data_IF_634055445609
#
_entry.id   IF_634055445609
#
_cell.length_a   1.000
_cell.length_b   1.000
_cell.length_c   1.000
_cell.angle_alpha   90.00
_cell.angle_beta   90.00
_cell.angle_gamma   90.00
#
_symmetry.space_group_name_H-M   'P 1'
#
loop_
_entity.id
_entity.type
_entity.pdbx_description
1 polymer ?
#
# COMPACT_ATOMS: atom_id res chain seq x y z
N UNK A 1 6.40 5.29 -0.40
CA UNK A 1 5.23 5.48 -0.85
C UNK A 1 4.18 4.91 -0.32
N UNK A 2 3.34 5.84 0.16
CA UNK A 2 2.51 5.87 0.70
C UNK A 2 0.54 6.47 0.79
N UNK A 3 -0.22 5.92 0.59
CA UNK A 3 -1.89 6.83 0.06
C UNK A 3 -1.79 8.11 1.23
N UNK A 4 -2.93 9.06 1.22
CA UNK A 4 -3.27 9.78 1.66
C UNK A 4 -4.30 9.54 3.15
N UNK A 5 -4.21 8.03 3.51
CA UNK A 5 -4.99 7.61 4.78
C UNK A 5 -4.37 8.35 5.86
N UNK A 6 -5.76 9.04 6.62
CA UNK A 6 -5.30 9.36 7.74
C UNK A 6 -4.00 9.19 8.68
N UNK A 7 -4.07 8.30 9.16
CA UNK A 7 -2.96 7.02 9.71
C UNK A 7 -1.47 7.21 9.16
N UNK A 8 -1.60 7.44 8.06
CA UNK A 8 -0.16 8.11 7.38
C UNK A 8 -0.12 9.79 7.41
N UNK A 9 -0.93 10.38 7.72
CA UNK A 9 -1.02 12.11 8.07
C UNK A 9 -0.89 12.06 9.15
N UNK A 10 -0.85 11.05 10.08
CA UNK A 10 -1.33 11.96 11.74
C UNK A 10 0.04 12.46 12.52
N UNK A 11 -0.12 12.93 13.73
CA UNK A 11 1.36 13.40 13.82
C UNK A 11 2.15 12.97 14.14
N UNK A 12 1.81 11.87 14.70
CA UNK A 12 2.96 10.80 15.47
C UNK A 12 4.24 10.31 14.26
N UNK A 13 2.81 9.51 12.79
CA UNK A 13 3.28 9.61 12.44
C UNK A 13 4.76 10.08 10.97
N UNK A 14 4.07 10.98 11.22
CA UNK A 14 4.92 12.39 10.60
C UNK A 14 6.28 12.75 11.24
N UNK A 15 6.17 12.96 12.46
CA UNK A 15 7.16 12.82 13.63
C UNK A 15 7.94 12.06 13.71
N UNK A 16 7.70 10.41 13.32
CA UNK A 16 8.48 9.64 13.51
C UNK A 16 9.63 9.60 12.21
N UNK A 17 8.82 9.64 10.48
CA UNK A 17 9.23 9.72 9.06
C UNK A 17 10.18 10.81 9.71
N UNK A 18 10.10 11.93 10.44
CA UNK A 18 10.96 12.92 10.95
C UNK A 18 12.55 12.58 11.14
N UNK A 19 11.95 11.75 12.40
CA UNK A 19 13.11 11.24 13.44
C UNK A 19 14.20 10.40 12.72
N UNK A 20 13.78 9.20 11.64
CA UNK A 20 13.99 8.18 10.85
C UNK A 20 14.75 8.68 9.58
N UNK A 21 14.67 10.25 9.11
CA UNK A 21 15.09 10.25 7.96
C UNK A 21 14.33 10.14 6.75
N UNK A 22 12.77 9.67 6.60
CA UNK A 22 12.50 9.43 5.76
C UNK A 22 11.76 10.92 4.82
N UNK A 23 11.58 11.92 5.39
CA UNK A 23 11.01 12.80 4.87
C UNK A 23 11.65 13.28 3.63
N UNK A 24 12.18 13.21 3.14
CA UNK A 24 13.35 13.51 1.63
C UNK A 24 12.81 12.55 1.12
N UNK A 25 12.32 11.52 1.00
CA UNK A 25 11.80 10.40 0.22
C UNK A 25 10.47 9.93 0.24
N UNK A 26 9.42 10.90 0.81
CA UNK A 26 7.98 10.80 0.79
C UNK A 26 7.39 11.54 -0.61
N UNK A 27 6.83 10.50 -1.33
CA UNK A 27 6.01 10.84 -2.57
C UNK A 27 4.80 11.27 -2.17
N UNK A 28 4.40 12.50 -3.05
CA UNK A 28 3.35 13.18 -2.79
C UNK A 28 2.33 12.33 -3.72
N UNK A 29 1.44 11.87 -3.17
CA UNK A 29 0.77 10.70 -3.40
C UNK A 29 -0.53 11.37 -4.03
N UNK A 30 -1.31 11.30 -5.08
CA UNK A 30 -2.60 11.94 -5.95
C UNK A 30 -3.72 11.05 -4.87
N UNK A 31 -4.77 11.98 -4.39
CA UNK A 31 -6.42 11.18 -3.96
C UNK A 31 -6.70 10.49 -4.34
N UNK A 32 -7.32 9.03 -4.69
CA UNK A 32 -8.25 8.26 -4.97
C UNK A 32 -7.07 7.69 -6.27
N UNK A 33 -6.23 7.80 -6.42
CA UNK A 33 -5.03 6.64 -7.24
C UNK A 33 -4.61 5.42 -7.02
N UNK A 34 -5.25 4.41 -6.94
CA UNK A 34 -4.89 2.95 -6.42
C UNK A 34 -3.90 2.97 -7.86
N UNK A 35 -4.65 3.05 -8.90
CA UNK A 35 -3.36 2.45 -9.75
C UNK A 35 -2.18 2.96 -10.39
N UNK A 36 -1.90 3.84 -9.75
CA UNK A 36 -0.58 4.27 -9.16
C UNK A 36 0.05 3.52 -8.37
N UNK A 37 -0.10 2.81 -7.00
CA UNK A 37 0.51 2.12 -6.32
C UNK A 37 0.91 0.50 -6.80
N UNK A 38 1.83 0.13 -7.16
CA UNK A 38 2.24 -0.93 -7.57
C UNK A 38 1.95 -2.33 -6.38
N UNK A 39 1.78 -2.12 -5.23
CA UNK A 39 1.05 -2.79 -4.29
C UNK A 39 -0.14 -3.66 -5.00
N UNK A 40 -1.33 -2.99 -5.68
CA UNK A 40 -2.66 -3.36 -6.01
C UNK A 40 -2.12 -4.05 -7.15
N UNK A 41 -1.00 -4.02 -7.79
CA UNK A 41 -0.78 -5.11 -9.31
C UNK A 41 -0.51 -6.55 -8.47
N UNK A 42 0.21 -6.53 -7.40
CA UNK A 42 0.53 -7.68 -6.56
C UNK A 42 -0.80 -8.34 -5.65
N UNK A 43 -1.41 -7.24 -5.13
CA UNK A 43 -2.61 -7.81 -4.63
C UNK A 43 -3.63 -8.36 -5.64
N UNK A 44 -3.36 -8.19 -6.97
CA UNK A 44 -4.16 -8.67 -8.03
C UNK A 44 -3.33 -10.04 -7.95
N UNK A 45 -2.18 -10.10 -8.27
CA UNK A 45 -1.87 -11.85 -8.92
C UNK A 45 -2.41 -12.66 -7.11
N UNK A 46 -2.07 -12.39 -6.15
CA UNK A 46 -2.19 -12.84 -4.79
C UNK A 46 -3.50 -13.53 -4.37
N UNK A 47 -4.87 -12.70 -5.11
CA UNK A 47 -6.20 -13.08 -5.64
C UNK A 47 -6.22 -13.97 -6.49
N UNK A 48 -6.07 -13.79 -7.49
CA UNK A 48 -5.83 -15.22 -8.63
C UNK A 48 -5.23 -15.93 -7.75
N UNK A 49 -3.98 -16.51 -7.47
CA UNK A 49 -3.72 -17.37 -6.75
C UNK A 49 -4.17 -17.95 -5.83
N UNK A 50 -5.28 -17.22 -4.77
CA UNK A 50 -5.68 -17.42 -3.75
C UNK A 50 -6.88 -18.16 -4.58
N UNK A 51 -7.99 -17.46 -5.52
CA UNK A 51 -8.91 -18.70 -6.36
C UNK A 51 -8.47 -20.13 -7.04
N UNK A 52 -7.55 -20.02 -7.63
CA UNK A 52 -6.83 -20.88 -8.28
C UNK A 52 -6.79 -21.74 -7.50
N UNK A 53 -5.93 -21.62 -6.38
CA UNK A 53 -5.90 -22.73 -5.02
C UNK A 53 -7.02 -22.85 -4.51
N UNK A 54 -7.93 -22.37 -4.27
CA UNK A 54 -9.13 -22.48 -3.50
C UNK A 54 -9.95 -23.41 -4.77
N UNK A 55 -10.27 -23.28 -5.86
CA UNK A 55 -10.62 -23.89 -7.23
C UNK A 55 -10.13 -25.12 -6.91
N UNK A 56 -8.80 -25.90 -6.67
CA UNK A 56 -7.95 -26.93 -7.10
C UNK A 56 -7.87 -27.87 -5.88
N UNK A 57 -8.67 -26.98 -4.43
CA UNK A 57 -8.85 -27.72 -3.14
C UNK A 57 -10.29 -27.71 -3.25
N UNK A 58 -11.12 -27.87 -3.92
CA UNK A 58 -12.31 -28.26 -3.67
C UNK A 58 -12.52 -30.02 -3.42
N UNK A 59 -12.94 -30.64 -2.60
CA UNK A 59 -13.45 -32.57 -2.91
C UNK A 59 -13.93 -32.40 -4.66
#
# INVERSE_FOLDING_TARGET
MEDGAPGHRAKLTTQYHEWIGLQPYKVSWPTSSPDLNPIEAIWCIMKDRLFAANRNGQP
#
